data_IF_773883953105
#
_entry.id   IF_773883953105
#
_cell.length_a   1.000
_cell.length_b   1.000
_cell.length_c   1.000
_cell.angle_alpha   90.00
_cell.angle_beta   90.00
_cell.angle_gamma   90.00
#
_symmetry.space_group_name_H-M   'P 1'
#
loop_
_entity.id
_entity.type
_entity.pdbx_description
1 polymer ?
#
# COMPACT_ATOMS: atom_id res chain seq x y z
N UNK A 1 -2.98 8.90 9.41
CA UNK A 1 -3.00 7.52 8.39
C UNK A 1 -2.75 6.40 9.07
N UNK A 2 -2.99 5.57 7.70
CA UNK A 2 -2.74 3.41 8.13
C UNK A 2 -2.15 3.11 6.81
N UNK A 3 -1.25 2.06 7.33
CA UNK A 3 -0.61 1.75 6.05
C UNK A 3 -0.25 0.40 6.90
N UNK A 4 -0.83 -0.94 6.00
CA UNK A 4 -0.34 -2.17 6.80
C UNK A 4 0.62 -3.33 5.59
N UNK A 5 1.42 -3.69 6.09
CA UNK A 5 2.99 -4.48 5.49
C UNK A 5 1.93 -5.83 5.14
N UNK A 6 3.14 -7.13 5.13
CA UNK A 6 3.07 -8.05 5.63
C UNK A 6 1.94 -8.68 6.76
N UNK A 7 3.03 -8.41 7.69
CA UNK A 7 2.59 -9.27 9.10
C UNK A 7 2.60 -7.76 10.26
N UNK A 8 2.14 -6.88 9.65
CA UNK A 8 2.38 -5.42 10.68
C UNK A 8 1.69 -4.68 10.04
N UNK A 9 1.52 -3.82 10.87
CA UNK A 9 0.41 -2.34 10.62
C UNK A 9 1.28 -1.10 10.70
N UNK A 10 1.07 0.33 10.26
CA UNK A 10 1.81 1.39 11.07
C UNK A 10 0.60 2.12 11.03
N UNK A 11 0.82 3.45 11.89
CA UNK A 11 -0.43 4.61 12.26
C UNK A 11 0.41 5.53 11.95
N UNK A 12 0.10 6.79 11.47
CA UNK A 12 0.95 8.38 11.71
C UNK A 12 -0.21 8.72 12.47
N UNK A 13 0.47 9.68 13.42
CA UNK A 13 -0.33 10.60 14.36
C UNK A 13 -0.42 11.68 13.55
N UNK A 14 -0.96 12.61 14.14
CA UNK A 14 -1.22 14.00 13.77
C UNK A 14 0.00 14.54 13.89
N UNK A 15 0.66 14.24 15.25
CA UNK A 15 1.49 14.68 15.46
C UNK A 15 3.40 14.34 14.65
N UNK A 16 3.19 13.68 13.34
CA UNK A 16 4.03 13.16 12.85
C UNK A 16 4.79 12.34 13.45
N UNK A 17 4.64 11.31 14.46
CA UNK A 17 5.61 10.25 14.81
C UNK A 17 4.15 9.00 14.35
N UNK A 18 5.07 8.05 14.52
CA UNK A 18 4.74 6.72 14.39
C UNK A 18 4.32 5.52 15.01
N UNK A 19 3.39 4.90 14.98
CA UNK A 19 2.94 3.79 15.57
C UNK A 19 3.17 2.74 15.04
N UNK A 20 3.79 1.38 15.19
CA UNK A 20 3.76 0.13 14.86
C UNK A 20 2.83 -0.95 15.47
N UNK A 21 2.53 -1.99 15.18
CA UNK A 21 1.84 -3.33 15.65
C UNK A 21 1.80 -4.43 14.74
N UNK A 22 2.10 -6.20 15.50
CA UNK A 22 2.41 -6.89 14.76
C UNK A 22 4.04 -7.19 14.66
N UNK A 23 4.61 -8.16 13.61
CA UNK A 23 5.52 -8.87 13.29
C UNK A 23 6.70 -8.13 13.58
N UNK A 24 7.62 -8.31 14.44
CA UNK A 24 8.87 -7.09 14.99
C UNK A 24 10.60 -8.36 14.03
N UNK A 25 10.30 -9.17 14.24
CA UNK A 25 11.43 -10.41 13.97
C UNK A 25 12.49 -9.45 13.07
N UNK A 26 12.22 -8.55 11.99
CA UNK A 26 13.44 -8.20 11.58
C UNK A 26 13.57 -6.62 11.59
N UNK A 27 13.05 -5.82 13.05
CA UNK A 27 13.13 -4.77 13.27
C UNK A 27 11.91 -3.82 12.54
N UNK A 28 10.91 -4.66 11.87
CA UNK A 28 10.48 -3.31 10.75
C UNK A 28 9.08 -2.72 11.48
N UNK A 29 9.09 -2.82 12.72
CA UNK A 29 8.02 -2.29 13.57
C UNK A 29 9.07 -1.16 14.27
N UNK A 30 10.17 -0.95 14.68
CA UNK A 30 11.38 -0.02 15.28
C UNK A 30 11.18 1.43 14.74
N UNK A 31 10.14 1.90 14.56
CA UNK A 31 9.77 3.25 14.14
C UNK A 31 9.81 4.11 15.29
N UNK A 32 9.85 3.94 16.41
CA UNK A 32 9.69 4.73 17.87
C UNK A 32 10.28 6.07 17.76
N UNK A 33 11.63 6.21 17.06
CA UNK A 33 12.26 7.25 17.51
C UNK A 33 11.87 8.47 15.97
N UNK A 34 11.16 8.01 15.44
CA UNK A 34 10.30 8.86 14.01
C UNK A 34 10.06 9.76 14.06
N UNK A 35 10.34 11.15 13.13
CA UNK A 35 9.76 12.19 13.70
C UNK A 35 9.61 13.18 12.35
N UNK A 36 8.78 13.77 12.14
CA UNK A 36 8.63 14.99 10.82
C UNK A 36 8.18 13.62 9.74
N UNK A 37 7.04 12.84 10.43
CA UNK A 37 6.88 11.86 8.87
C UNK A 37 5.42 12.15 8.61
N UNK A 38 5.53 12.73 7.57
CA UNK A 38 4.11 12.96 6.88
C UNK A 38 3.26 11.68 5.77
N UNK A 39 4.24 10.80 5.62
CA UNK A 39 3.85 9.32 4.49
C UNK A 39 4.02 7.81 5.65
N UNK A 40 3.64 7.30 5.84
CA UNK A 40 4.26 5.86 5.82
C UNK A 40 3.81 4.78 4.94
N UNK A 41 5.21 3.55 4.47
CA UNK A 41 4.77 2.63 3.92
C UNK A 41 5.43 1.66 4.41
N UNK A 42 4.25 0.36 4.15
CA UNK A 42 4.54 -0.83 5.29
C UNK A 42 5.00 -2.25 3.87
N UNK A 43 5.96 -2.39 3.80
CA UNK A 43 6.20 -3.47 2.85
C UNK A 43 6.01 -4.87 3.62
N UNK A 44 6.41 -5.67 3.20
CA UNK A 44 6.58 -7.05 3.91
C UNK A 44 7.18 -7.31 5.25
N UNK A 45 8.52 -7.24 5.38
CA UNK A 45 9.73 -6.85 6.58
C UNK A 45 10.12 -5.71 6.81
N UNK A 46 9.72 -4.60 6.02
CA UNK A 46 10.74 -3.51 6.05
C UNK A 46 9.04 -2.41 6.10
N UNK A 47 9.59 -1.26 7.00
CA UNK A 47 8.54 0.35 6.95
C UNK A 47 9.57 1.48 6.64
N UNK A 48 8.75 2.49 5.56
CA UNK A 48 9.46 3.40 4.87
C UNK A 48 8.59 4.41 5.52
N UNK A 49 9.57 5.75 5.74
CA UNK A 49 8.48 6.80 6.34
C UNK A 49 9.28 8.10 5.56
N UNK A 50 8.38 8.69 4.98
CA UNK A 50 8.87 9.96 3.84
C UNK A 50 8.39 11.33 5.37
N UNK A 51 9.67 12.28 5.19
CA UNK A 51 9.79 13.07 6.00
C UNK A 51 9.41 14.55 4.96
N UNK A 52 8.86 15.49 6.37
CA UNK A 52 7.89 16.63 5.13
C UNK A 52 9.22 17.51 4.54
N UNK A 53 10.33 17.18 4.78
CA UNK A 53 11.98 18.08 4.12
C UNK A 53 12.23 16.92 2.28
N UNK A 54 11.15 15.76 2.11
CA UNK A 54 11.99 15.10 1.09
C UNK A 54 12.36 13.87 1.26
N UNK A 55 12.71 14.02 2.52
CA UNK A 55 13.79 12.96 2.72
C UNK A 55 13.20 11.53 3.11
N UNK A 56 13.79 10.54 3.11
CA UNK A 56 13.36 9.21 3.71
C UNK A 56 13.94 8.35 4.48
N UNK A 57 13.07 7.72 5.62
CA UNK A 57 13.86 6.77 6.33
C UNK A 57 13.51 5.55 6.82
N UNK A 58 13.72 4.25 6.38
CA UNK A 58 13.39 2.70 6.38
C UNK A 58 13.90 2.10 7.30
N UNK A 59 13.21 0.79 7.86
CA UNK A 59 13.20 -0.01 9.12
C UNK A 59 13.29 -1.21 8.40
N UNK A 60 13.79 -2.33 9.36
CA UNK A 60 13.77 -3.81 8.87
C UNK A 60 14.62 -4.39 8.45
N UNK A 61 14.16 -5.74 7.45
CA UNK A 61 14.83 -6.05 7.14
C UNK A 61 15.51 -6.13 5.65
N UNK A 62 16.75 -5.71 5.35
CA UNK A 62 17.72 -5.21 4.87
C UNK A 62 18.57 -6.27 3.89
N UNK A 63 18.32 -7.19 3.34
CA UNK A 63 19.48 -8.21 3.22
C UNK A 63 19.28 -7.82 1.66
N UNK A 64 18.57 -7.54 1.06
CA UNK A 64 18.51 -7.46 -0.54
C UNK A 64 18.44 -5.91 -0.51
N UNK A 65 19.04 -4.65 0.39
CA UNK A 65 18.96 -3.30 0.27
C UNK A 65 17.48 -2.69 0.18
N UNK A 66 16.72 -3.18 0.80
CA UNK A 66 15.22 -2.38 0.59
C UNK A 66 14.93 -1.39 1.25
N UNK A 67 16.18 -0.99 2.60
CA UNK A 67 16.19 0.03 3.46
C UNK A 67 16.95 0.99 2.74
N UNK A 68 17.88 0.97 1.82
CA UNK A 68 18.90 1.52 1.46
C UNK A 68 18.42 3.38 0.79
N UNK A 69 17.30 3.68 1.02
CA UNK A 69 16.92 4.92 0.70
C UNK A 69 17.67 5.91 1.20
N UNK A 70 18.93 6.23 2.48
CA UNK A 70 19.39 7.24 2.73
C UNK A 70 19.67 8.55 1.92
N UNK A 71 19.79 8.25 0.88
CA UNK A 71 20.21 8.78 -0.46
C UNK A 71 19.20 9.85 -1.29
N UNK A 72 18.02 9.82 -0.94
CA UNK A 72 16.67 9.88 -1.46
C UNK A 72 16.57 11.50 -1.24
N UNK A 73 16.51 12.38 -1.96
CA UNK A 73 15.37 14.04 -1.50
C UNK A 73 14.71 14.61 -2.69
N UNK A 74 13.65 15.41 -2.01
CA UNK A 74 12.32 15.78 -3.10
C UNK A 74 11.62 14.88 -3.44
N UNK A 75 11.72 13.35 -2.37
CA UNK A 75 10.13 12.31 -2.42
C UNK A 75 9.00 13.28 -1.75
N UNK A 76 8.54 13.05 -3.02
CA UNK A 76 6.55 12.89 -2.32
C UNK A 76 5.71 12.21 -2.22
N UNK A 77 5.86 11.37 -2.51
CA UNK A 77 5.28 9.64 -2.12
C UNK A 77 6.59 8.84 -1.90
N UNK A 78 6.18 7.64 -1.05
CA UNK A 78 6.72 6.32 -1.17
C UNK A 78 5.86 5.19 -1.20
N UNK A 79 6.53 3.81 -1.63
CA UNK A 79 5.97 2.95 -1.65
C UNK A 79 6.65 1.67 -1.27
N UNK A 80 6.00 0.18 -0.61
CA UNK A 80 7.01 -0.58 -0.02
C UNK A 80 6.33 -1.92 -0.47
N UNK A 81 7.17 -2.69 -1.30
CA UNK A 81 6.74 -3.68 -1.81
C UNK A 81 7.19 -4.93 -0.68
N UNK A 82 7.72 -6.21 -1.42
CA UNK A 82 8.00 -7.09 -0.40
C UNK A 82 9.27 -6.98 0.01
N UNK A 83 9.86 -6.74 -1.30
CA UNK A 83 11.72 -7.35 -1.38
C UNK A 83 12.29 -5.45 -1.94
N UNK A 84 11.20 -4.82 -2.07
CA UNK A 84 11.59 -3.60 -2.80
C UNK A 84 11.52 -1.95 -2.06
N UNK A 85 11.35 -1.04 -2.14
CA UNK A 85 11.32 -0.08 -1.77
C UNK A 85 11.03 1.28 -3.05
N UNK A 86 9.77 1.99 -3.69
CA UNK A 86 10.18 3.08 -4.79
C UNK A 86 9.48 4.38 -3.86
N UNK A 87 10.22 5.57 -4.88
CA UNK A 87 10.26 7.04 -3.99
C UNK A 87 9.48 7.79 -5.60
N UNK A 88 8.67 8.37 -5.30
CA UNK A 88 8.41 9.33 -6.54
C UNK A 88 8.58 10.69 -5.90
N UNK A 89 9.82 11.18 -6.99
CA UNK A 89 9.95 12.39 -6.79
C UNK A 89 9.18 13.62 -7.34
N UNK A 90 9.12 14.96 -6.31
CA UNK A 90 8.43 15.93 -7.45
C UNK A 90 8.44 16.11 -8.49
N UNK A 91 9.57 16.06 -9.41
CA UNK A 91 9.48 16.39 -10.77
C UNK A 91 8.88 15.45 -11.44
N UNK A 92 8.33 14.25 -10.65
CA UNK A 92 7.39 13.17 -11.77
C UNK A 92 8.04 11.66 -11.97
N UNK A 93 9.73 11.80 -11.88
CA UNK A 93 10.40 10.48 -11.75
C UNK A 93 10.20 9.88 -11.00
N UNK A 94 11.06 8.39 -10.65
CA UNK A 94 10.87 7.79 -9.68
C UNK A 94 12.27 7.02 -9.62
N UNK A 95 12.56 6.89 -8.59
CA UNK A 95 13.61 5.72 -7.78
C UNK A 95 12.99 4.36 -7.21
N UNK A 96 14.08 3.36 -7.41
CA UNK A 96 13.63 2.45 -6.24
C UNK A 96 15.22 1.31 -5.87
N UNK A 97 14.72 0.82 -4.76
CA UNK A 97 15.85 -0.05 -4.05
C UNK A 97 15.56 -1.36 -3.54
N UNK A 98 16.18 -2.07 -3.48
CA UNK A 98 15.95 -3.48 -3.47
C UNK A 98 16.30 -4.92 -4.10
N UNK A 99 15.58 -5.73 -3.72
CA UNK A 99 15.47 -7.02 -5.15
C UNK A 99 15.52 -6.38 -6.21
N UNK A 100 16.08 -6.71 -7.76
CA UNK A 100 15.86 -6.43 -8.73
C UNK A 100 15.77 -7.83 -9.54
N UNK A 101 15.36 -8.53 -9.00
CA UNK A 101 15.64 -10.03 -10.03
C UNK A 101 14.97 -10.34 -10.95
N UNK A 102 13.61 -9.39 -10.99
CA UNK A 102 12.65 -9.36 -12.05
C UNK A 102 12.67 -8.03 -12.88
N UNK A 103 13.42 -7.28 -12.44
CA UNK A 103 13.19 -5.98 -12.99
C UNK A 103 12.12 -4.87 -12.53
N UNK A 104 11.76 -5.66 -10.69
CA UNK A 104 10.94 -4.45 -10.06
C UNK A 104 11.54 -3.08 -9.75
N UNK A 105 12.69 -3.12 -9.90
CA UNK A 105 13.11 -1.37 -9.70
C UNK A 105 13.40 -0.95 -10.84
N UNK A 106 13.23 -1.17 -12.21
CA UNK A 106 13.90 -0.66 -13.58
C UNK A 106 12.90 0.71 -13.60
N UNK A 107 12.61 1.39 -12.79
CA UNK A 107 11.68 2.11 -12.84
C UNK A 107 12.31 3.68 -13.59
N UNK A 108 13.63 4.08 -14.02
CA UNK A 108 14.41 5.30 -13.81
C UNK A 108 14.48 5.76 -15.33
N UNK A 109 13.25 5.21 -16.09
CA UNK A 109 13.04 6.18 -17.67
C UNK A 109 11.19 6.91 -17.27
N UNK A 110 10.78 6.03 -16.40
CA UNK A 110 9.47 6.87 -15.78
C UNK A 110 9.35 8.38 -15.79
N UNK A 111 8.49 9.09 -16.37
CA UNK A 111 7.92 10.34 -16.18
C UNK A 111 6.86 10.57 -16.30
N UNK A 112 5.88 11.93 -15.42
CA UNK A 112 4.98 12.51 -15.30
C UNK A 112 4.30 11.38 -14.37
N UNK A 113 4.76 10.95 -13.46
CA UNK A 113 4.00 10.03 -12.75
C UNK A 113 3.99 10.62 -11.17
N UNK A 114 2.62 10.23 -10.77
CA UNK A 114 1.76 11.19 -9.60
C UNK A 114 1.68 9.94 -8.77
N UNK A 115 1.44 8.86 -8.96
CA UNK A 115 1.34 7.66 -8.00
C UNK A 115 2.62 6.49 -7.98
N UNK A 116 2.95 6.01 -7.30
CA UNK A 116 3.76 4.98 -7.28
C UNK A 116 2.92 3.49 -6.02
N UNK A 117 2.95 2.50 -6.68
CA UNK A 117 2.72 1.39 -5.88
C UNK A 117 3.26 0.10 -6.05
N UNK A 118 3.72 -0.90 -4.71
CA UNK A 118 4.91 -1.52 -5.29
C UNK A 118 4.20 -3.03 -4.67
N UNK A 119 4.49 -4.35 -5.58
CA UNK A 119 3.77 -5.33 -4.74
C UNK A 119 4.53 -6.45 -4.53
N UNK A 120 4.91 -7.44 -4.71
CA UNK A 120 5.50 -8.56 -4.21
C UNK A 120 6.65 -8.74 -4.92
N UNK A 121 7.14 -8.34 -6.29
CA UNK A 121 8.14 -8.60 -7.16
C UNK A 121 8.24 -7.58 -8.46
N UNK A 122 6.97 -6.80 -8.70
CA UNK A 122 6.92 -5.44 -9.24
C UNK A 122 6.54 -4.09 -9.14
N UNK A 123 6.19 -2.85 -9.72
CA UNK A 123 5.96 -1.96 -9.41
C UNK A 123 5.16 -1.67 -10.36
N UNK A 124 4.32 -0.67 -9.88
CA UNK A 124 3.17 0.56 -10.74
C UNK A 124 3.48 1.63 -10.31
N UNK A 125 3.10 2.48 -11.81
CA UNK A 125 3.27 3.87 -11.56
C UNK A 125 1.61 4.40 -12.65
N UNK A 126 1.28 5.63 -11.64
CA UNK A 126 0.28 6.61 -11.86
C UNK A 126 0.43 7.55 -12.68
N UNK A 127 0.51 7.27 -14.11
CA UNK A 127 0.78 9.23 -15.03
C UNK A 127 -0.59 10.46 -14.72
N UNK A 128 0.06 11.30 -14.64
CA UNK A 128 -0.57 12.62 -14.85
C UNK A 128 -1.72 12.87 -15.44
N UNK A 129 -1.44 11.49 -17.03
CA UNK A 129 -3.05 11.79 -17.77
C UNK A 129 -3.73 10.55 -17.24
N UNK A 130 -3.50 9.70 -16.55
CA UNK A 130 -4.87 9.02 -16.50
C UNK A 130 -4.04 7.25 -16.64
N UNK A 131 -2.92 7.40 -17.44
CA UNK A 131 -2.54 5.71 -17.51
C UNK A 131 -1.38 5.12 -16.81
N UNK A 132 -1.42 4.04 -16.75
CA UNK A 132 -1.00 3.03 -15.94
C UNK A 132 0.38 2.39 -16.39
N UNK A 133 1.48 2.43 -15.99
CA UNK A 133 2.66 2.03 -16.23
C UNK A 133 3.07 0.79 -15.13
N UNK A 134 3.96 -0.68 -15.87
CA UNK A 134 4.38 -1.76 -14.60
C UNK A 134 5.36 -1.89 -15.03
N UNK A 135 6.57 -2.63 -14.54
CA UNK A 135 7.59 -3.08 -14.22
C UNK A 135 7.77 -4.38 -13.74
N UNK A 136 8.49 -5.34 -13.48
CA UNK A 136 8.63 -6.46 -12.75
C UNK A 136 8.23 -7.70 -12.95
N UNK A 137 8.10 -8.20 -12.13
CA UNK A 137 7.09 -9.99 -12.36
C UNK A 137 5.80 -10.03 -12.99
N UNK A 138 5.23 -10.68 -14.24
CA UNK A 138 4.30 -10.37 -14.70
C UNK A 138 3.83 -11.98 -15.16
N UNK A 139 3.97 -13.20 -14.50
CA UNK A 139 3.54 -14.27 -14.63
C UNK A 139 1.92 -14.61 -14.10
N UNK A 140 1.16 -14.00 -13.71
CA UNK A 140 -0.13 -13.31 -13.50
C UNK A 140 -0.47 -12.85 -14.19
N UNK A 141 -0.15 -11.80 -14.94
CA UNK A 141 -0.68 -10.73 -16.10
C UNK A 141 -0.90 -9.82 -14.63
N UNK A 142 -0.27 -9.00 -13.86
CA UNK A 142 -0.27 -8.13 -13.07
C UNK A 142 0.37 -6.96 -13.39
N UNK A 143 0.75 -6.77 -14.82
CA UNK A 143 1.21 -5.88 -15.30
C UNK A 143 0.48 -5.41 -16.53
N UNK A 144 -0.32 -6.11 -16.69
CA UNK A 144 -1.10 -5.98 -17.88
C UNK A 144 -2.36 -4.98 -17.63
N UNK A 145 -1.63 -3.54 -17.43
CA UNK A 145 -2.34 -2.28 -17.31
C UNK A 145 -2.15 -1.34 -18.38
N UNK A 146 -1.60 -1.80 -19.65
CA UNK A 146 -1.55 -0.62 -20.60
C UNK A 146 -2.39 -0.02 -21.26
N UNK A 147 -3.80 -0.88 -21.51
CA UNK A 147 -5.31 -0.64 -21.56
C UNK A 147 -6.10 0.30 -20.66
N UNK A 148 -5.89 0.67 -19.53
CA UNK A 148 -6.21 1.43 -18.64
C UNK A 148 -6.16 3.07 -18.88
N UNK A 149 -7.55 3.50 -18.76
CA UNK A 149 -7.72 4.98 -19.05
C UNK A 149 -8.75 5.71 -17.38
N UNK A 150 -8.78 6.59 -17.47
CA UNK A 150 -9.05 7.85 -16.56
C UNK A 150 -9.21 6.94 -15.00
N UNK A 151 -7.87 6.68 -15.05
CA UNK A 151 -7.09 5.87 -13.45
C UNK A 151 -6.89 7.42 -12.80
N UNK A 152 -7.34 7.10 -11.07
CA UNK A 152 -6.81 8.38 -10.48
C UNK A 152 -6.65 8.09 -9.09
N UNK A 153 -6.11 6.73 -9.09
CA UNK A 153 -5.59 5.83 -7.67
C UNK A 153 -5.26 4.35 -8.32
N UNK A 154 -4.01 3.98 -7.90
CA UNK A 154 -3.60 2.69 -7.93
C UNK A 154 -3.58 1.91 -7.10
N UNK A 155 -3.31 0.48 -6.57
CA UNK A 155 -2.95 -0.27 -5.63
C UNK A 155 -2.32 -1.21 -6.19
N UNK A 156 -0.93 -2.13 -5.28
CA UNK A 156 -0.84 -3.16 -5.93
C UNK A 156 -0.78 -4.23 -4.89
N UNK A 157 -1.12 -5.43 -5.18
CA UNK A 157 -1.17 -6.42 -4.09
C UNK A 157 0.00 -7.65 -4.26
N UNK A 158 0.07 -8.94 -3.86
CA UNK A 158 1.01 -9.60 -4.33
C UNK A 158 1.08 -9.80 -5.47
N UNK A 159 0.09 -10.38 -6.49
CA UNK A 159 0.04 -10.74 -7.87
C UNK A 159 -0.93 -10.19 -8.76
N UNK A 160 -1.31 -9.18 -7.96
CA UNK A 160 -2.91 -8.75 -8.67
C UNK A 160 -2.34 -6.95 -8.09
N UNK A 161 -2.73 -6.48 -9.51
CA UNK A 161 -2.83 -4.92 -9.71
C UNK A 161 -4.23 -4.21 -9.55
N UNK A 162 -4.60 -3.08 -8.86
CA UNK A 162 -6.27 -2.70 -8.73
C UNK A 162 -6.17 -0.68 -9.50
N UNK A 163 -6.95 -0.61 -9.85
CA UNK A 163 -7.14 0.91 -10.53
C UNK A 163 -8.35 1.54 -10.16
N UNK A 164 -8.74 2.41 -9.82
CA UNK A 164 -9.99 3.06 -9.21
C UNK A 164 -9.73 4.12 -10.09
N UNK A 165 -11.61 4.16 -10.85
CA UNK A 165 -11.26 5.28 -12.39
C UNK A 165 -12.10 6.85 -11.39
N UNK A 166 -12.21 8.02 -12.29
CA UNK A 166 -12.79 9.17 -12.23
C UNK A 166 -14.08 8.86 -11.59
N UNK A 167 -14.81 8.15 -12.35
CA UNK A 167 -16.29 7.46 -12.53
C UNK A 167 -16.75 6.61 -10.98
N UNK A 168 -15.57 6.26 -10.31
CA UNK A 168 -15.90 5.92 -8.66
C UNK A 168 -16.23 4.27 -9.49
N UNK A 169 -15.80 4.19 -10.48
CA UNK A 169 -15.96 1.89 -10.53
C UNK A 169 -14.10 1.84 -10.34
N UNK A 170 -14.01 0.62 -10.18
CA UNK A 170 -12.65 0.01 -10.27
C UNK A 170 -12.41 -1.70 -11.04
N UNK A 171 -11.27 -1.50 -11.38
CA UNK A 171 -10.97 -2.26 -12.43
C UNK A 171 -9.31 -3.05 -11.69
N UNK A 172 -9.29 -4.67 -11.90
CA UNK A 172 -8.63 -5.63 -11.32
C UNK A 172 -7.67 -6.06 -12.54
N UNK A 173 -6.66 -6.25 -12.58
CA UNK A 173 -5.90 -7.31 -13.05
C UNK A 173 -4.49 -8.18 -12.60
N UNK A 174 -4.60 -9.49 -12.89
CA UNK A 174 -3.66 -10.59 -12.44
C UNK A 174 -3.79 -11.53 -11.79
N UNK A 175 -3.17 -12.67 -10.65
CA UNK A 175 -3.81 -13.40 -10.40
C UNK A 175 -5.39 -13.30 -9.43
N UNK A 176 -6.43 -14.40 -9.87
CA UNK A 176 -7.32 -13.98 -9.55
C UNK A 176 -8.02 -15.60 -8.77
N UNK A 177 -7.25 -16.59 -8.38
CA UNK A 177 -7.67 -17.73 -7.72
C UNK A 177 -8.88 -18.26 -6.67
N UNK A 178 -8.97 -16.64 -6.06
CA UNK A 178 -9.53 -16.28 -4.80
C UNK A 178 -10.75 -15.26 -4.41
N UNK A 179 -10.89 -14.81 -6.41
CA UNK A 179 -11.52 -13.83 -6.57
C UNK A 179 -11.21 -12.32 -5.97
N UNK A 180 -10.12 -11.82 -6.22
CA UNK A 180 -9.39 -10.99 -5.56
C UNK A 180 -9.61 -9.51 -6.72
N UNK A 181 -9.93 -9.87 -7.64
CA UNK A 181 -10.19 -9.30 -9.07
C UNK A 181 -11.39 -8.90 -9.28
N UNK A 182 -12.41 -9.80 -8.63
CA UNK A 182 -13.77 -9.48 -8.78
C UNK A 182 -14.89 -8.23 -8.46
N UNK A 183 -13.77 -6.88 -8.74
CA UNK A 183 -14.37 -5.82 -8.47
C UNK A 183 -15.46 -5.33 -9.33
N UNK A 184 -16.00 -6.00 -10.56
CA UNK A 184 -16.52 -5.19 -11.78
C UNK A 184 -17.84 -4.93 -11.55
N UNK A 185 -18.23 -5.09 -9.99
CA UNK A 185 -19.67 -4.84 -9.44
C UNK A 185 -20.09 -3.39 -8.61
N UNK A 186 -18.48 -3.17 -8.24
CA UNK A 186 -18.00 -1.66 -7.46
C UNK A 186 -18.65 -0.88 -7.87
N UNK A 187 -19.23 0.90 -7.22
CA UNK A 187 -19.09 1.75 -7.52
C UNK A 187 -19.15 2.77 -6.49
N UNK A 188 -19.77 4.02 -6.34
CA UNK A 188 -18.92 4.83 -5.52
C UNK A 188 -17.76 4.81 -4.59
N UNK A 189 -16.65 4.38 -5.09
CA UNK A 189 -15.28 3.83 -4.45
C UNK A 189 -14.70 5.49 -4.86
N UNK A 190 -13.83 5.40 -3.63
CA UNK A 190 -13.32 6.76 -3.59
C UNK A 190 -11.73 6.32 -2.88
N UNK A 191 -11.50 4.96 -2.46
CA UNK A 191 -10.22 4.67 -2.16
C UNK A 191 -10.09 3.03 -2.29
N UNK A 192 -8.79 2.55 -2.89
CA UNK A 192 -8.88 1.02 -2.95
C UNK A 192 -7.16 0.74 -2.42
N UNK A 193 -7.19 -0.43 -2.20
CA UNK A 193 -5.93 -1.31 -1.95
C UNK A 193 -6.29 -2.50 -1.75
N UNK A 194 -4.63 -3.14 -1.62
CA UNK A 194 -4.88 -4.69 -2.11
C UNK A 194 -3.75 -5.21 -1.25
N UNK A 195 -4.22 -6.35 -0.72
CA UNK A 195 -3.54 -6.93 0.20
C UNK A 195 -3.00 -8.39 -0.54
N UNK A 196 -2.59 -9.85 0.08
CA UNK A 196 -2.30 -10.39 -0.84
C UNK A 196 -2.96 -11.18 -1.53
N UNK A 197 -4.01 -11.43 -1.31
CA UNK A 197 -4.98 -12.09 -1.64
C UNK A 197 -6.98 -11.61 -1.77
N UNK A 198 -6.25 -10.47 -1.47
CA UNK A 198 -8.14 -9.25 -1.01
C UNK A 198 -7.80 -8.25 -1.87
N UNK A 199 -8.86 -7.71 -2.24
CA UNK A 199 -8.76 -6.38 -2.39
C UNK A 199 -10.03 -4.99 -1.65
N UNK A 200 -9.48 -4.20 -1.49
CA UNK A 200 -10.69 -3.13 -0.56
C UNK A 200 -10.76 -2.20 -1.15
N UNK A 201 -11.77 -1.71 -1.27
CA UNK A 201 -12.81 -0.23 -1.54
C UNK A 201 -13.48 0.70 -1.03
N UNK A 202 -13.51 1.23 -0.48
CA UNK A 202 -13.43 2.59 0.47
C UNK A 202 -14.73 3.35 -0.19
N UNK A 203 -15.74 3.19 0.42
CA UNK A 203 -16.83 4.57 -0.71
C UNK A 203 -16.98 5.47 0.19
N UNK A 204 -17.63 6.30 -1.15
CA UNK A 204 -17.90 8.19 -0.59
C UNK A 204 -18.74 7.93 0.80
N UNK A 205 -19.53 7.31 1.75
CA UNK A 205 -20.71 6.99 2.76
C UNK A 205 -19.67 6.23 4.10
N UNK A 206 -18.06 6.64 3.92
CA UNK A 206 -17.81 6.06 4.74
C UNK A 206 -17.92 4.01 5.01
N UNK A 207 -18.65 3.54 4.19
CA UNK A 207 -18.69 2.18 4.48
C UNK A 207 -17.51 1.65 3.54
N UNK A 208 -17.20 0.53 3.69
CA UNK A 208 -16.50 -0.76 3.16
C UNK A 208 -16.85 -1.91 2.20
N UNK A 209 -16.56 -2.27 1.25
CA UNK A 209 -16.22 -3.51 0.29
C UNK A 209 -15.33 -4.21 0.12
N UNK A 210 -15.13 -5.19 0.49
CA UNK A 210 -13.95 -6.61 0.19
C UNK A 210 -14.33 -7.56 -1.00
N UNK A 211 -13.21 -8.29 -1.99
CA UNK A 211 -13.30 -9.54 -2.38
C UNK A 211 -12.14 -10.24 -2.13
N UNK A 212 -11.91 -11.57 -2.32
CA UNK A 212 -10.86 -12.09 -2.34
C UNK A 212 -11.01 -13.41 -1.41
N UNK A 213 -9.84 -13.86 -0.98
CA UNK A 213 -8.91 -14.64 0.22
C UNK A 213 -9.95 -13.84 1.79
N UNK A 214 -10.65 -14.99 2.64
CA UNK A 214 -11.39 -14.95 3.74
C UNK A 214 -11.22 -16.15 4.44
N UNK A 215 -10.59 -16.99 4.51
CA UNK A 215 -10.34 -17.42 5.36
C UNK A 215 -9.87 -17.43 7.03
N UNK A 216 -9.37 -16.35 6.85
CA UNK A 216 -9.14 -15.57 8.53
C UNK A 216 -10.01 -14.22 8.55
N UNK A 217 -10.92 -13.93 7.73
CA UNK A 217 -11.76 -13.17 8.08
C UNK A 217 -11.43 -11.62 7.42
N UNK A 218 -10.43 -11.76 6.75
CA UNK A 218 -9.56 -10.34 6.05
C UNK A 218 -10.89 -9.52 5.48
N UNK A 219 -11.76 -10.00 4.85
CA UNK A 219 -12.87 -9.69 4.55
C UNK A 219 -14.05 -8.87 5.63
N UNK A 220 -13.62 -9.38 6.85
CA UNK A 220 -15.05 -9.52 7.24
C UNK A 220 -15.48 -7.94 8.22
N UNK A 221 -15.57 -6.67 7.04
CA UNK A 221 -15.74 -5.87 7.40
C UNK A 221 -17.08 -4.94 7.03
N UNK A 222 -17.80 -5.71 7.19
CA UNK A 222 -19.64 -5.63 7.06
C UNK A 222 -19.74 -4.20 7.95
N UNK A 223 -19.77 -4.38 9.14
CA UNK A 223 -19.91 -3.63 10.08
C UNK A 223 -19.45 -2.63 10.19
N UNK A 224 -18.21 -1.49 9.54
CA UNK A 224 -17.61 -0.66 9.52
C UNK A 224 -18.41 0.41 8.47
N UNK A 225 -18.07 1.30 9.89
CA UNK A 225 -19.05 2.95 9.11
C UNK A 225 -17.65 3.55 9.46
N UNK A 226 -18.40 5.11 9.28
CA UNK A 226 -17.12 6.09 9.32
C UNK A 226 -15.93 6.00 9.37
N UNK A 227 -15.65 5.08 8.06
CA UNK A 227 -14.13 4.89 7.66
C UNK A 227 -13.81 6.00 6.50
N UNK A 228 -12.79 6.77 7.28
CA UNK A 228 -11.80 7.74 5.87
C UNK A 228 -10.27 7.45 5.27
N UNK A 229 -10.26 6.00 5.75
CA UNK A 229 -8.68 5.27 5.23
C UNK A 229 -8.63 3.55 5.12
N UNK A 230 -8.72 3.25 4.04
CA UNK A 230 -8.41 1.62 4.69
C UNK A 230 -7.06 1.02 4.19
N UNK A 231 -6.28 0.16 4.37
CA UNK A 231 -5.48 -0.65 4.01
C UNK A 231 -5.68 -2.23 4.39
N UNK A 232 -4.79 -2.77 3.26
CA UNK A 232 -4.75 -4.18 2.98
C UNK A 232 -3.59 -4.63 3.39
N UNK A 233 -2.99 -5.52 4.28
CA UNK A 233 -1.77 -6.43 4.55
C UNK A 233 -2.24 -8.04 3.47
N UNK A 234 -1.17 -8.67 4.31
CA UNK A 234 -1.54 -10.08 3.77
C UNK A 234 -2.37 -10.81 4.29
N UNK A 235 -2.77 -10.70 5.40
CA UNK A 235 -3.82 -11.70 6.04
C UNK A 235 -5.27 -10.69 6.94
N UNK A 236 -4.62 -9.14 6.57
CA UNK A 236 -5.43 -8.66 7.76
C UNK A 236 -6.02 -7.18 6.67
N UNK A 237 -7.08 -6.38 7.54
CA UNK A 237 -7.32 -5.23 6.58
C UNK A 237 -7.83 -4.61 8.19
N UNK A 238 -7.06 -3.11 7.34
CA UNK A 238 -7.23 -1.63 8.80
C UNK A 238 -7.81 -0.61 8.46
N UNK A 239 -8.35 0.00 8.98
CA UNK A 239 -9.31 1.21 8.84
C UNK A 239 -9.32 1.93 9.82
N UNK A 240 -8.75 3.59 9.29
CA UNK A 240 -8.94 4.48 10.38
C UNK A 240 -10.52 5.17 10.13
N UNK A 241 -10.84 5.55 10.97
CA UNK A 241 -12.13 6.30 11.16
C UNK A 241 -12.11 7.28 11.57
N UNK A 242 -13.04 8.57 11.12
CA UNK A 242 -12.65 10.03 10.99
C UNK A 242 -12.84 10.89 12.28
N UNK A 243 -13.01 9.78 13.81
CA UNK A 243 -12.56 10.12 15.11
C UNK A 243 -11.35 9.76 15.21
N UNK A 244 -10.78 9.21 14.22
CA UNK A 244 -8.85 9.02 14.71
C UNK A 244 -8.98 7.56 15.57
N UNK A 245 -9.78 7.10 15.40
CA UNK A 245 -9.83 5.17 15.79
C UNK A 245 -9.48 4.61 14.49
N UNK A 246 -9.24 3.45 14.92
CA UNK A 246 -8.03 2.48 13.73
C UNK A 246 -9.19 0.85 14.48
N UNK A 247 -9.58 0.75 12.97
CA UNK A 247 -10.26 -0.72 13.25
C UNK A 247 -9.66 -1.88 12.75
N UNK A 248 -9.50 -3.36 13.00
CA UNK A 248 -8.82 -4.16 11.63
C UNK A 248 -9.34 -5.64 12.06
N UNK A 249 -9.44 -6.52 10.67
CA UNK A 249 -10.02 -7.44 10.79
C UNK A 249 -9.05 -8.55 10.32
N UNK A 250 -9.33 -9.85 10.32
CA UNK A 250 -8.04 -10.97 9.92
C UNK A 250 -6.77 -11.70 10.58
N UNK A 251 -6.44 -12.08 10.26
CA UNK A 251 -5.37 -12.74 10.95
C UNK A 251 -4.34 -11.90 11.94
N UNK A 252 -4.66 -11.96 13.51
CA UNK A 252 -4.06 -11.54 14.08
C UNK A 252 -2.71 -12.45 14.88
N UNK A 253 -2.20 -13.41 14.52
CA UNK A 253 -0.84 -14.03 15.14
C UNK A 253 0.09 -13.72 15.35
N UNK A 254 0.32 -12.18 14.98
CA UNK A 254 1.41 -11.73 15.04
C UNK A 254 1.08 -10.02 16.10
N UNK A 255 0.08 -10.23 16.43
CA UNK A 255 -0.55 -8.99 16.76
C UNK A 255 -0.61 -7.63 15.85
N UNK A 256 -0.95 -8.22 14.60
CA UNK A 256 -1.19 -7.15 13.52
C UNK A 256 -2.48 -6.43 13.54
N UNK A 257 -3.46 -6.77 14.10
CA UNK A 257 -4.57 -6.11 14.35
C UNK A 257 -5.04 -5.43 15.50
N UNK A 258 -3.37 -5.25 16.85
CA UNK A 258 -3.92 -4.95 17.93
C UNK A 258 -3.70 -3.47 18.00
N UNK A 259 -4.56 -2.71 17.52
CA UNK A 259 -4.74 -1.37 16.91
C UNK A 259 -5.69 -0.66 17.70
N UNK A 260 -6.12 -1.34 18.45
CA UNK A 260 -7.00 -1.06 19.54
C UNK A 260 -6.86 0.54 20.27
N UNK A 261 -5.81 0.32 20.82
CA UNK A 261 -5.05 1.16 21.61
C UNK A 261 -4.71 2.71 21.02
N UNK A 262 -4.52 2.44 19.63
CA UNK A 262 -3.97 3.70 18.94
C UNK A 262 -5.37 4.80 18.82
N UNK A 263 -4.61 6.01 18.85
CA UNK A 263 -5.48 7.15 18.25
C UNK A 263 -4.54 8.03 17.50
N UNK A 264 -5.06 8.11 16.69
CA UNK A 264 -4.47 9.18 15.44
C UNK A 264 -4.90 10.30 14.82
N UNK A 265 -5.76 10.94 16.30
CA UNK A 265 -5.63 12.27 16.24
C UNK A 265 -4.55 13.12 16.71
#
# INVERSE_FOLDING_TARGET
>A
MVATGSLHSVGLRIDHTVVCAGDNSNGQCDVGDWTDIIQAAAGADHTVGLKADGTVVAVGYNYDGQCDVGGWTDIIKVAAGVTHTVGLDSDGTVVAVGDNLYHECDVGNWTDIIQVAAGWGYTVGLKSDGAVVAVGVDNCGQCGVANWTDIVQIAAGWSHTVGLRTDGTVVAVGLNDYGQCDVGGWANIVQVTAGVAHTVGLKADGTVVAVGENSVGECDINDWTDIVQVAAGLYHTVGLKADGTVVAVGGNNYGQCDVSSWDLT
#
